data_IF_615243087353
#
_entry.id   IF_615243087353
#
_cell.length_a   1.000
_cell.length_b   1.000
_cell.length_c   1.000
_cell.angle_alpha   90.00
_cell.angle_beta   90.00
_cell.angle_gamma   90.00
#
_symmetry.space_group_name_H-M   'P 1'
#
loop_
_entity.id
_entity.type
_entity.pdbx_description
1 polymer ?
#
# COMPACT_ATOMS: atom_id res chain seq x y z
N UNK A 1 -33.12 -3.84 -28.63
CA UNK A 1 -32.84 -3.06 -27.36
C UNK A 1 -31.49 -2.96 -27.25
N UNK A 2 -30.43 -2.47 -27.56
CA UNK A 2 -29.01 -2.36 -27.11
C UNK A 2 -28.79 -2.02 -25.64
N UNK A 3 -27.95 -2.86 -24.78
CA UNK A 3 -27.81 -2.50 -23.46
C UNK A 3 -26.52 -1.79 -23.40
N UNK A 4 -26.59 -0.62 -22.58
CA UNK A 4 -25.08 0.15 -22.81
C UNK A 4 -24.99 -0.18 -20.87
N UNK A 5 -23.82 -0.25 -20.81
CA UNK A 5 -22.98 0.25 -19.01
C UNK A 5 -23.65 1.52 -18.63
N UNK A 6 -23.83 1.54 -17.35
CA UNK A 6 -23.87 2.54 -16.44
C UNK A 6 -22.62 3.54 -16.34
N UNK A 7 -21.34 3.06 -17.01
CA UNK A 7 -20.25 3.99 -17.11
C UNK A 7 -19.20 2.84 -17.66
N UNK A 8 -17.66 3.42 -17.47
CA UNK A 8 -16.74 2.80 -17.52
C UNK A 8 -16.46 2.35 -15.89
N UNK A 9 -15.80 0.95 -16.09
CA UNK A 9 -15.25 0.06 -15.18
C UNK A 9 -15.85 -1.46 -15.46
N UNK A 10 -16.70 -1.47 -15.94
CA UNK A 10 -17.57 -2.82 -15.76
C UNK A 10 -16.63 -3.94 -16.65
N UNK A 11 -15.31 -3.85 -17.36
CA UNK A 11 -14.65 -5.08 -17.91
C UNK A 11 -14.15 -6.01 -17.09
N UNK A 12 -13.88 -5.47 -15.39
CA UNK A 12 -13.25 -6.58 -14.44
C UNK A 12 -14.79 -6.93 -13.54
N UNK A 13 -16.65 -6.78 -14.11
CA UNK A 13 -17.28 -7.05 -13.27
C UNK A 13 -16.69 -8.89 -12.99
N UNK A 14 -17.05 -9.19 -11.79
CA UNK A 14 -16.44 -10.22 -10.85
C UNK A 14 -15.30 -10.39 -10.26
N UNK A 15 -14.61 -9.28 -10.00
CA UNK A 15 -13.53 -9.33 -9.35
C UNK A 15 -13.48 -9.27 -7.79
N UNK A 16 -12.81 -10.39 -6.84
CA UNK A 16 -13.53 -10.21 -5.74
C UNK A 16 -13.16 -9.14 -5.22
N UNK A 17 -14.45 -8.57 -4.07
CA UNK A 17 -13.82 -7.56 -3.34
C UNK A 17 -13.40 -7.88 -2.07
N UNK A 18 -13.66 -8.41 -1.36
CA UNK A 18 -13.49 -9.00 -0.06
C UNK A 18 -11.63 -8.97 0.31
N UNK A 19 -11.54 -8.60 1.51
CA UNK A 19 -10.03 -8.78 2.32
C UNK A 19 -9.64 -10.38 2.41
N UNK A 20 -9.95 -11.40 1.87
CA UNK A 20 -9.35 -12.48 2.22
C UNK A 20 -8.04 -12.61 1.06
N UNK A 21 -7.01 -13.25 1.83
CA UNK A 21 -6.29 -13.85 0.94
C UNK A 21 -6.05 -14.38 -0.75
N UNK A 22 -7.01 -15.01 -0.96
CA UNK A 22 -7.34 -15.30 -2.47
C UNK A 22 -7.71 -14.05 -3.04
N UNK A 23 -8.67 -13.56 -2.64
CA UNK A 23 -9.46 -12.86 -3.08
C UNK A 23 -8.37 -11.38 -3.77
N UNK A 24 -7.22 -10.97 -2.40
CA UNK A 24 -6.46 -10.62 -2.24
C UNK A 24 -5.55 -10.85 -3.87
N UNK A 25 -5.34 -12.20 -3.58
CA UNK A 25 -4.53 -12.33 -5.06
C UNK A 25 -4.94 -12.06 -6.04
N UNK A 26 -5.98 -12.59 -6.15
CA UNK A 26 -6.70 -12.48 -7.32
C UNK A 26 -6.62 -11.17 -8.30
N UNK A 27 -7.05 -10.39 -7.25
CA UNK A 27 -7.16 -8.57 -7.28
C UNK A 27 -5.69 -8.02 -7.97
N UNK A 28 -5.19 -8.51 -7.36
CA UNK A 28 -3.22 -7.81 -7.67
C UNK A 28 -3.10 -8.51 -8.27
N UNK A 29 -3.13 -9.89 -8.84
CA UNK A 29 -2.63 -10.70 -9.90
C UNK A 29 -3.49 -9.78 -11.94
N UNK A 30 -4.91 -9.52 -11.33
CA UNK A 30 -5.63 -8.71 -12.38
C UNK A 30 -4.98 -7.33 -12.87
N UNK A 31 -4.69 -6.60 -11.45
CA UNK A 31 -4.40 -5.03 -11.24
C UNK A 31 -2.84 -4.93 -12.03
N UNK A 32 -2.09 -5.90 -11.73
CA UNK A 32 -0.53 -5.53 -12.32
C UNK A 32 -0.38 -6.07 -13.69
N UNK A 33 -1.50 -6.89 -14.68
CA UNK A 33 -1.67 -6.72 -15.64
C UNK A 33 -2.39 -6.08 -16.84
N UNK A 34 -2.85 -4.88 -15.95
CA UNK A 34 -3.94 -4.48 -16.41
C UNK A 34 -3.50 -2.64 -16.48
N UNK A 35 -2.44 -2.27 -15.36
CA UNK A 35 -2.16 -1.06 -15.07
C UNK A 35 -0.94 -0.96 -16.53
N UNK A 36 -0.60 0.24 -16.47
CA UNK A 36 -0.23 0.87 -18.03
C UNK A 36 1.68 0.76 -17.17
N UNK A 37 2.19 0.96 -18.77
CA UNK A 37 3.88 0.73 -18.66
C UNK A 37 4.24 2.28 -17.48
N UNK A 38 5.15 2.42 -16.40
CA UNK A 38 5.63 3.24 -16.02
C UNK A 38 6.57 3.76 -16.91
N UNK A 39 7.02 5.16 -16.72
CA UNK A 39 7.91 6.02 -17.50
C UNK A 39 9.54 6.15 -16.96
N UNK A 40 9.23 6.01 -15.48
CA UNK A 40 10.14 6.10 -14.64
C UNK A 40 10.44 5.13 -13.44
N UNK A 41 11.39 4.95 -12.91
CA UNK A 41 11.64 4.19 -11.41
C UNK A 41 10.19 4.91 -10.08
N UNK A 42 10.59 6.33 -10.81
CA UNK A 42 9.75 7.24 -9.48
C UNK A 42 8.29 6.92 -9.92
N UNK A 43 7.97 6.71 -11.05
CA UNK A 43 6.28 6.72 -11.63
C UNK A 43 6.07 5.36 -11.35
N UNK A 44 7.10 4.22 -11.09
CA UNK A 44 6.78 2.79 -10.92
C UNK A 44 6.09 2.59 -9.31
N UNK A 45 7.25 3.66 -9.07
CA UNK A 45 7.23 3.26 -7.51
C UNK A 45 5.21 4.08 -6.57
N UNK A 46 5.17 5.11 -7.35
CA UNK A 46 3.80 5.89 -7.06
C UNK A 46 2.70 5.21 -7.39
N UNK A 47 3.10 4.36 -8.50
CA UNK A 47 2.03 3.75 -9.56
C UNK A 47 1.79 2.59 -8.65
N UNK A 48 3.11 1.66 -7.77
CA UNK A 48 2.95 0.99 -7.06
C UNK A 48 1.93 0.94 -6.02
N UNK A 49 2.33 2.27 -4.77
CA UNK A 49 1.52 2.83 -3.79
C UNK A 49 0.02 2.69 -4.19
N UNK A 50 -0.75 3.26 -5.48
CA UNK A 50 -1.77 3.45 -6.02
C UNK A 50 -2.68 2.31 -6.05
N UNK A 51 -1.44 0.97 -7.07
CA UNK A 51 -2.55 -0.12 -6.78
C UNK A 51 -2.19 -0.52 -5.17
N UNK A 52 -1.51 -0.83 -4.64
CA UNK A 52 -1.47 -1.46 -3.35
C UNK A 52 -2.38 -0.38 -2.50
N UNK A 53 -3.15 0.65 -2.84
CA UNK A 53 -4.48 1.32 -2.01
C UNK A 53 -5.17 0.34 -1.97
N UNK A 54 -5.92 0.08 -3.04
CA UNK A 54 -6.85 -1.16 -3.59
C UNK A 54 -6.73 -2.22 -2.43
N UNK A 55 -5.94 -2.15 -1.53
CA UNK A 55 -5.74 -3.80 -0.87
C UNK A 55 -5.39 -3.06 0.76
N UNK A 56 -5.30 -1.72 0.78
CA UNK A 56 -5.19 -1.55 1.90
C UNK A 56 -6.30 -1.31 3.46
N UNK A 57 -6.37 -2.32 4.00
CA UNK A 57 -7.24 -3.06 5.39
C UNK A 57 -7.71 -1.60 6.41
N UNK A 58 -8.53 -0.62 5.80
CA UNK A 58 -8.85 -0.21 7.52
C UNK A 58 -9.27 -1.04 8.98
N UNK A 59 -8.21 -0.37 9.84
CA UNK A 59 -8.99 -1.14 10.91
C UNK A 59 -10.40 -0.88 11.81
N UNK A 60 -10.78 -2.58 11.82
CA UNK A 60 -12.02 -2.83 11.98
C UNK A 60 -12.56 -3.55 11.06
N UNK A 61 -12.21 -3.42 9.45
CA UNK A 61 -12.89 -4.19 8.51
C UNK A 61 -12.79 -5.57 8.31
N UNK A 62 -10.80 -6.00 8.76
CA UNK A 62 -10.95 -7.60 9.05
C UNK A 62 -11.00 -7.59 10.58
N UNK A 63 -11.53 -8.60 11.21
CA UNK A 63 -11.79 -8.58 12.72
C UNK A 63 -11.33 -10.22 13.10
N UNK A 64 -10.70 -10.34 13.70
CA UNK A 64 -10.63 -11.64 14.35
C UNK A 64 -12.10 -12.70 15.05
N UNK A 65 -12.09 -13.66 15.39
CA UNK A 65 -13.48 -14.19 15.87
C UNK A 65 -13.09 -14.00 17.51
N UNK A 66 -11.91 -14.02 18.11
CA UNK A 66 -11.55 -14.17 19.26
C UNK A 66 -11.20 -12.09 19.79
N UNK A 67 -11.95 -12.20 20.97
CA UNK A 67 -11.25 -10.57 21.42
C UNK A 67 -9.83 -11.05 22.27
N UNK A 68 -9.39 -10.12 22.43
CA UNK A 68 -8.05 -10.30 23.17
C UNK A 68 -8.72 -10.24 24.63
N UNK A 69 -7.10 -10.42 25.81
CA UNK A 69 -7.58 -10.81 26.95
C UNK A 69 -8.36 -9.99 28.50
N UNK A 70 -8.37 -8.56 26.85
CA UNK A 70 -8.94 -7.39 27.40
C UNK A 70 -10.48 -7.29 27.63
N UNK A 71 -11.28 -8.41 26.29
CA UNK A 71 -12.08 -7.90 25.61
C UNK A 71 -12.31 -6.75 24.65
N UNK A 72 -11.10 -7.03 23.80
CA UNK A 72 -10.71 -6.05 22.81
C UNK A 72 -10.97 -6.73 21.49
N UNK A 73 -11.78 -5.77 20.13
CA UNK A 73 -11.89 -6.62 18.77
C UNK A 73 -9.99 -6.22 18.58
N UNK A 74 -9.92 -7.82 17.87
CA UNK A 74 -8.66 -7.61 17.24
C UNK A 74 -9.19 -7.45 16.24
N UNK A 75 -8.49 -6.37 15.37
CA UNK A 75 -8.47 -6.10 13.54
C UNK A 75 -7.07 -6.67 13.44
N UNK A 76 -7.65 -7.11 11.99
CA UNK A 76 -6.58 -7.08 11.17
C UNK A 76 -6.35 -5.66 10.43
N UNK A 77 -5.30 -5.11 10.17
CA UNK A 77 -4.96 -3.85 9.32
C UNK A 77 -3.72 -4.02 8.65
N UNK A 78 -3.72 -2.97 7.55
CA UNK A 78 -2.43 -2.56 7.01
C UNK A 78 -1.66 -1.81 7.47
N UNK A 79 -0.89 -2.39 8.40
CA UNK A 79 0.45 -1.41 9.23
C UNK A 79 1.24 -0.34 8.76
N UNK A 80 1.83 -0.94 7.52
CA UNK A 80 2.49 -0.13 6.57
C UNK A 80 2.32 -0.74 5.27
N UNK A 81 3.33 -0.09 3.97
CA UNK A 81 3.15 -0.18 2.96
C UNK A 81 4.62 0.07 2.44
N UNK A 82 4.88 -0.64 1.44
CA UNK A 82 6.47 -0.53 0.74
C UNK A 82 6.70 -0.84 -0.72
N UNK A 83 7.21 0.01 -0.95
CA UNK A 83 7.41 -0.45 -2.48
C UNK A 83 9.20 0.17 -2.63
N UNK A 84 10.00 -0.50 -3.81
CA UNK A 84 11.10 -0.88 -3.54
C UNK A 84 11.72 -0.77 -5.37
N UNK A 85 13.10 0.93 -5.32
CA UNK A 85 13.66 1.22 -6.65
C UNK A 85 14.46 0.33 -6.70
N UNK A 86 14.90 -1.13 -6.77
CA UNK A 86 16.02 -2.34 -7.13
C UNK A 86 17.14 -1.19 -7.98
N UNK A 87 16.94 -0.77 -8.52
CA UNK A 87 18.38 0.06 -9.43
C UNK A 87 18.79 1.41 -8.58
N UNK A 88 18.13 1.71 -7.76
CA UNK A 88 18.11 3.03 -7.63
C UNK A 88 18.98 2.51 -5.81
N UNK A 89 18.34 1.20 -5.63
CA UNK A 89 18.50 1.16 -3.96
C UNK A 89 18.00 1.78 -3.13
N UNK A 90 16.45 2.15 -3.39
CA UNK A 90 15.66 2.52 -3.01
C UNK A 90 14.41 2.27 -2.02
N UNK A 91 14.40 2.16 -0.73
CA UNK A 91 13.02 1.70 -0.25
C UNK A 91 12.05 2.58 0.32
N UNK A 92 11.00 2.88 -0.31
CA UNK A 92 9.99 3.63 0.26
C UNK A 92 8.90 3.04 0.96
N UNK A 93 8.26 3.84 2.01
CA UNK A 93 7.21 3.00 2.81
C UNK A 93 6.14 4.50 3.01
N UNK A 94 5.24 3.96 3.62
CA UNK A 94 3.85 4.57 4.21
C UNK A 94 3.74 3.86 5.46
N UNK A 95 3.12 4.72 6.38
CA UNK A 95 2.69 3.80 7.86
C UNK A 95 0.98 4.30 7.43
N UNK A 96 0.21 3.45 8.54
CA UNK A 96 -1.38 3.27 8.97
C UNK A 96 -1.67 4.80 8.99
N UNK A 97 -0.18 5.48 10.15
CA UNK A 97 -0.54 6.87 10.73
C UNK A 97 -0.05 7.93 9.78
N UNK A 98 0.99 7.80 8.76
CA UNK A 98 1.32 8.99 7.78
C UNK A 98 1.65 8.07 6.23
N UNK A 99 0.65 8.43 5.77
CA UNK A 99 0.31 8.65 4.27
C UNK A 99 1.45 9.18 3.38
N UNK A 100 2.40 10.11 4.01
CA UNK A 100 3.75 10.74 3.12
C UNK A 100 4.51 9.46 2.92
N UNK A 101 4.97 9.55 1.98
CA UNK A 101 5.55 8.66 1.56
C UNK A 101 7.35 8.77 1.80
N UNK A 102 7.65 8.05 2.61
CA UNK A 102 9.32 8.28 2.96
C UNK A 102 10.06 7.07 2.47
N UNK A 103 11.19 7.46 2.26
CA UNK A 103 12.30 7.09 1.49
C UNK A 103 13.66 6.77 2.22
N UNK A 104 14.51 5.55 2.45
CA UNK A 104 15.80 5.03 2.48
C UNK A 104 16.63 4.93 1.74
N UNK A 105 17.43 5.89 1.16
CA UNK A 105 18.78 5.33 0.07
C UNK A 105 19.74 4.93 0.84
N UNK A 106 19.59 3.44 -0.18
CA UNK A 106 20.68 2.58 0.99
C UNK A 106 22.11 2.92 0.47
N UNK A 107 22.38 3.67 -0.81
CA UNK A 107 23.58 4.21 -1.15
C UNK A 107 24.06 5.66 -0.60
N UNK A 108 23.19 6.28 0.23
CA UNK A 108 23.86 7.31 1.21
C UNK A 108 24.37 6.65 2.39
N UNK A 109 23.94 5.40 2.49
CA UNK A 109 24.33 4.66 4.04
C UNK A 109 25.43 4.20 3.76
N UNK A 110 26.61 3.85 5.28
CA UNK A 110 27.45 2.98 5.73
C UNK A 110 27.35 1.67 5.07
N UNK A 111 27.75 1.04 4.00
CA UNK A 111 27.82 -0.50 3.60
C UNK A 111 28.39 -1.10 4.36
N UNK A 112 29.44 -0.47 4.83
CA UNK A 112 31.07 -1.26 5.44
C UNK A 112 30.69 -1.25 7.20
N UNK A 113 29.46 -0.71 7.66
CA UNK A 113 29.39 -0.50 9.00
C UNK A 113 29.13 -1.34 9.66
N UNK A 114 29.88 -1.56 10.89
CA UNK A 114 29.84 -2.85 11.64
C UNK A 114 28.67 -2.94 12.68
N UNK A 115 27.75 -1.92 12.44
CA UNK A 115 26.86 -1.94 13.47
C UNK A 115 25.15 -1.50 12.54
N UNK A 116 24.47 -2.36 13.10
CA UNK A 116 23.14 -2.21 12.38
C UNK A 116 22.13 -0.96 12.36
N UNK A 117 22.08 0.20 11.51
CA UNK A 117 21.46 0.91 11.23
C UNK A 117 20.14 0.80 11.53
N UNK A 118 19.43 1.30 12.71
CA UNK A 118 17.63 1.25 13.04
C UNK A 118 17.39 2.78 12.34
N UNK A 119 16.03 2.29 11.64
CA UNK A 119 15.39 3.89 10.98
C UNK A 119 13.92 3.66 11.84
N UNK A 120 13.51 4.60 12.21
CA UNK A 120 12.24 4.93 12.80
C UNK A 120 10.96 5.00 11.97
N UNK A 121 10.12 3.93 12.09
CA UNK A 121 8.98 4.13 11.32
C UNK A 121 7.99 4.76 11.74
N UNK A 122 7.98 5.73 13.08
CA UNK A 122 7.28 6.46 13.88
C UNK A 122 7.09 7.87 13.51
N UNK A 123 5.70 8.26 13.52
CA UNK A 123 5.57 9.57 12.61
C UNK A 123 4.17 10.01 12.41
N UNK A 124 3.37 10.91 13.22
CA UNK A 124 1.69 11.50 12.81
C UNK A 124 1.94 11.75 11.25
N UNK A 125 0.76 12.00 10.45
CA UNK A 125 0.25 12.60 9.12
C UNK A 125 0.74 13.87 9.75
N UNK A 126 1.50 14.24 8.00
CA UNK A 126 1.58 15.42 7.84
C UNK A 126 0.51 16.32 7.38
N UNK A 127 0.00 17.31 7.79
CA UNK A 127 -1.22 17.99 7.04
C UNK A 127 -0.13 19.23 7.03
N UNK A 128 -0.18 19.78 5.23
CA UNK A 128 -0.06 21.35 5.09
C UNK A 128 -0.79 22.23 4.88
N UNK A 129 -1.06 23.14 5.79
CA UNK A 129 -2.29 24.19 5.71
C UNK A 129 -1.84 25.28 4.82
N UNK A 130 -2.60 24.54 3.70
CA UNK A 130 -2.66 26.03 2.78
C UNK A 130 -3.71 26.85 2.70
N UNK A 131 -3.98 27.51 4.08
CA UNK A 131 -4.55 29.07 3.90
C UNK A 131 -4.00 29.85 3.61
N UNK A 132 -4.69 30.60 2.59
CA UNK A 132 -4.42 31.73 2.39
C UNK A 132 -3.90 33.22 3.61
#
# INVERSE_FOLDING_TARGET
VELKPLGQGAGMLGLPGDYTPPSRFVRIAAFSQAVLPSKTGWDAVKQAFHVLNAFDIPKGVARDREKDEHGNIVADYTTWTSANDLKRKRFYFRTYDNSRIRMVDLMRMDLDGKEIVTISMKGEEEVEDLTP
#
